data_IF_878971219495
#
_entry.id   IF_878971219495
#
_cell.length_a   1.000
_cell.length_b   1.000
_cell.length_c   1.000
_cell.angle_alpha   90.00
_cell.angle_beta   90.00
_cell.angle_gamma   90.00
#
_symmetry.space_group_name_H-M   'P 1'
#
loop_
_entity.id
_entity.type
_entity.pdbx_description
1 polymer ?
#
# COMPACT_ATOMS: atom_id res chain seq x y z
N UNK A 1 33.74 13.39 3.81
CA UNK A 1 32.86 13.29 2.96
C UNK A 1 32.37 12.55 2.90
N UNK A 2 32.16 11.12 3.97
CA UNK A 2 30.96 10.89 4.02
C UNK A 2 29.32 10.90 5.18
N UNK A 3 29.98 11.93 6.39
CA UNK A 3 29.25 12.43 6.90
C UNK A 3 28.57 13.50 5.92
N UNK A 4 28.63 14.52 5.32
CA UNK A 4 27.86 14.97 4.51
C UNK A 4 27.06 14.29 3.37
N UNK A 5 27.72 13.14 3.27
CA UNK A 5 26.76 12.59 2.42
C UNK A 5 25.32 11.79 3.26
N UNK A 6 26.29 11.40 4.72
CA UNK A 6 24.77 11.04 5.47
C UNK A 6 23.97 11.79 6.17
N UNK A 7 24.57 12.91 5.52
CA UNK A 7 22.63 13.99 5.83
C UNK A 7 22.09 14.05 5.22
N UNK A 8 22.22 13.83 4.22
CA UNK A 8 21.68 13.56 2.87
C UNK A 8 20.77 12.30 2.58
N UNK A 9 20.61 11.27 3.48
CA UNK A 9 19.80 10.23 4.00
C UNK A 9 19.19 10.06 5.36
N UNK A 10 18.55 10.49 5.39
CA UNK A 10 17.51 9.87 7.05
C UNK A 10 16.12 8.78 6.74
N UNK A 11 16.49 8.20 7.85
CA UNK A 11 15.88 7.39 8.39
C UNK A 11 14.53 7.51 9.31
N UNK A 12 12.88 6.90 8.98
CA UNK A 12 12.23 7.32 10.00
C UNK A 12 12.33 5.03 10.17
N UNK A 13 12.13 5.03 11.65
CA UNK A 13 12.02 3.70 12.42
C UNK A 13 10.64 3.16 12.86
N UNK A 14 10.63 2.14 12.62
CA UNK A 14 9.48 1.27 13.34
C UNK A 14 8.88 1.91 14.37
N UNK A 15 9.48 1.96 15.52
CA UNK A 15 9.68 2.55 16.84
C UNK A 15 9.71 4.08 17.40
N UNK A 16 9.73 4.60 16.31
CA UNK A 16 9.59 6.03 16.32
C UNK A 16 10.71 6.41 16.64
N UNK A 17 11.54 5.93 17.57
CA UNK A 17 12.99 6.61 18.14
C UNK A 17 13.23 7.64 18.34
N UNK A 18 12.03 8.48 19.52
CA UNK A 18 11.95 9.34 19.66
C UNK A 18 13.06 9.61 21.50
N UNK A 19 13.47 11.03 21.25
CA UNK A 19 14.64 11.54 22.36
C UNK A 19 13.16 11.59 23.84
N UNK A 20 12.97 10.52 24.65
CA UNK A 20 11.97 10.92 25.73
C UNK A 20 12.09 11.67 26.43
N UNK A 21 13.77 12.48 26.62
CA UNK A 21 13.84 13.34 27.55
C UNK A 21 13.88 14.88 27.19
N UNK A 22 13.59 14.96 25.70
CA UNK A 22 13.16 16.52 24.67
C UNK A 22 11.66 16.06 24.54
N UNK A 23 10.84 17.37 24.17
CA UNK A 23 10.10 17.60 24.09
C UNK A 23 9.86 17.46 22.20
N UNK A 24 8.90 17.39 21.53
CA UNK A 24 8.69 17.93 20.02
C UNK A 24 9.58 19.37 19.24
N UNK A 25 9.46 20.21 19.88
CA UNK A 25 10.89 20.53 19.22
C UNK A 25 12.52 20.88 19.49
N UNK A 26 12.83 20.18 20.25
CA UNK A 26 14.23 19.57 20.70
C UNK A 26 14.10 18.12 19.96
N UNK A 27 13.08 17.17 19.79
CA UNK A 27 13.55 16.35 18.64
C UNK A 27 13.75 16.59 17.58
N UNK A 28 13.00 17.60 17.14
CA UNK A 28 13.11 17.90 15.51
C UNK A 28 14.67 18.65 15.66
N UNK A 29 15.02 19.78 16.44
CA UNK A 29 15.93 20.25 15.94
C UNK A 29 17.40 19.70 16.52
N UNK A 30 17.44 18.61 17.43
CA UNK A 30 18.44 17.46 17.31
C UNK A 30 19.32 17.22 15.73
N UNK A 31 18.91 17.02 14.84
CA UNK A 31 19.57 16.76 13.71
C UNK A 31 20.62 18.11 13.23
N UNK A 32 19.28 19.17 13.06
CA UNK A 32 20.10 20.37 13.29
C UNK A 32 20.98 20.63 13.79
N UNK A 33 21.03 20.87 15.46
CA UNK A 33 21.72 21.15 16.33
C UNK A 33 23.64 19.96 16.52
N UNK A 34 23.34 18.63 15.83
CA UNK A 34 24.47 17.73 15.44
C UNK A 34 25.70 18.67 13.79
N UNK A 35 24.12 18.44 12.96
CA UNK A 35 24.55 19.35 11.57
C UNK A 35 25.41 20.45 11.77
N UNK A 36 25.26 21.47 13.25
CA UNK A 36 25.99 22.53 13.70
C UNK A 36 24.93 24.08 12.96
N UNK A 37 23.97 23.84 13.04
CA UNK A 37 22.92 24.48 12.45
C UNK A 37 22.46 25.40 13.71
N UNK A 38 22.93 27.15 13.76
CA UNK A 38 22.62 27.96 14.72
C UNK A 38 21.34 27.80 15.16
N UNK A 39 21.68 27.92 16.70
CA UNK A 39 20.06 27.85 17.59
C UNK A 39 18.57 28.72 16.84
N UNK A 40 19.12 29.99 16.40
CA UNK A 40 17.62 30.33 16.00
C UNK A 40 17.13 29.86 14.82
N UNK A 41 18.05 29.40 13.78
CA UNK A 41 17.78 29.24 12.50
C UNK A 41 17.22 27.46 12.68
N UNK A 42 17.99 26.90 13.41
CA UNK A 42 17.55 25.34 14.16
C UNK A 42 15.86 25.35 14.22
N UNK A 43 15.65 26.36 15.21
CA UNK A 43 14.08 26.56 16.20
C UNK A 43 13.30 26.89 15.17
N UNK A 44 13.74 28.02 13.79
CA UNK A 44 12.82 28.15 13.13
C UNK A 44 12.38 26.76 11.97
N UNK A 45 13.32 26.53 11.54
CA UNK A 45 13.05 25.26 10.83
C UNK A 45 12.35 24.29 10.95
N UNK A 46 12.59 24.00 12.34
CA UNK A 46 11.63 23.33 13.24
C UNK A 46 10.52 23.38 13.33
N UNK A 47 9.99 24.47 13.63
CA UNK A 47 8.53 25.07 13.35
C UNK A 47 7.89 24.92 12.19
N UNK A 48 8.29 24.85 11.37
CA UNK A 48 8.16 25.07 9.50
C UNK A 48 7.99 23.35 9.62
N UNK A 49 8.48 22.52 10.28
CA UNK A 49 8.67 21.09 9.74
C UNK A 49 7.31 20.61 11.16
N UNK A 50 7.28 21.24 12.06
CA UNK A 50 6.41 20.88 13.13
C UNK A 50 5.30 21.10 12.10
N UNK A 51 4.44 22.66 11.37
CA UNK A 51 3.65 22.79 11.40
C UNK A 51 3.31 21.86 9.76
N UNK A 52 4.24 21.60 9.05
CA UNK A 52 4.22 20.82 8.01
C UNK A 52 3.39 19.39 8.09
N UNK A 53 3.70 18.90 9.35
CA UNK A 53 3.33 17.36 9.98
C UNK A 53 2.34 17.57 10.45
N UNK A 54 1.38 18.97 10.70
CA UNK A 54 0.61 18.92 11.50
C UNK A 54 0.65 18.85 13.01
N UNK A 55 1.39 19.08 13.72
CA UNK A 55 1.65 19.04 15.09
C UNK A 55 1.73 20.44 15.43
N UNK A 56 1.08 21.84 14.48
CA UNK A 56 1.36 22.82 15.48
C UNK A 56 0.74 23.03 17.40
N UNK A 57 0.84 23.76 17.64
CA UNK A 57 1.25 24.29 18.96
C UNK A 57 1.40 22.98 19.89
N UNK A 58 2.05 21.98 19.56
CA UNK A 58 2.36 20.52 20.50
C UNK A 58 4.10 20.68 20.00
N UNK A 59 4.67 21.64 20.50
CA UNK A 59 6.18 21.91 20.52
C UNK A 59 6.39 21.56 21.54
N UNK A 60 6.12 21.74 22.77
CA UNK A 60 6.16 21.63 23.84
C UNK A 60 6.01 20.17 24.83
N UNK A 61 5.24 19.62 24.15
CA UNK A 61 4.72 18.19 24.15
C UNK A 61 6.44 17.37 24.30
N UNK A 62 5.86 16.43 25.44
CA UNK A 62 6.92 15.38 25.43
C UNK A 62 6.12 14.06 24.67
N UNK A 63 7.16 13.34 24.43
CA UNK A 63 6.65 11.69 23.70
C UNK A 63 5.64 10.63 23.89
N UNK A 64 5.65 11.19 26.17
CA UNK A 64 5.17 10.51 27.11
C UNK A 64 3.28 10.53 26.47
N UNK A 65 3.38 12.39 25.93
CA UNK A 65 1.68 13.05 25.77
C UNK A 65 1.44 12.99 24.19
N UNK A 66 1.58 12.49 23.36
CA UNK A 66 1.50 11.62 22.47
C UNK A 66 0.94 10.57 21.43
N UNK A 67 0.11 10.76 20.69
CA UNK A 67 -0.66 9.45 20.23
C UNK A 67 0.60 8.96 19.35
N UNK A 68 0.57 6.96 18.72
CA UNK A 68 1.13 6.54 18.20
C UNK A 68 1.38 7.48 16.58
N UNK A 69 0.34 7.68 16.21
CA UNK A 69 0.44 8.71 14.86
C UNK A 69 1.23 10.11 15.12
N UNK A 70 1.17 10.82 16.13
CA UNK A 70 1.80 11.84 16.72
C UNK A 70 3.26 11.91 16.68
N UNK A 71 3.62 10.62 17.29
CA UNK A 71 4.47 10.82 17.65
C UNK A 71 5.40 9.77 16.50
N UNK A 72 4.75 9.32 15.20
CA UNK A 72 5.46 9.21 13.98
C UNK A 72 5.85 10.24 12.85
N UNK A 73 4.67 11.37 13.34
CA UNK A 73 4.60 12.66 12.53
C UNK A 73 5.81 13.44 12.88
N UNK A 74 6.32 13.36 14.48
CA UNK A 74 7.66 13.95 15.06
C UNK A 74 8.23 13.07 14.57
N UNK A 75 8.77 12.04 14.19
CA UNK A 75 9.97 10.61 13.08
C UNK A 75 10.02 11.39 12.40
N UNK A 76 8.63 11.87 11.34
CA UNK A 76 9.18 12.27 10.12
C UNK A 76 9.36 13.26 9.82
N UNK A 77 9.20 14.73 11.19
CA UNK A 77 9.62 16.15 10.59
C UNK A 77 11.05 16.00 11.36
N UNK A 78 11.35 15.24 12.22
CA UNK A 78 13.10 14.99 12.14
C UNK A 78 14.15 14.40 11.48
N UNK A 79 13.28 13.44 10.64
CA UNK A 79 14.24 12.83 9.47
C UNK A 79 14.42 13.80 8.53
N UNK A 80 13.14 15.12 8.38
CA UNK A 80 13.52 15.65 7.35
C UNK A 80 14.33 16.90 7.65
N UNK A 81 14.71 17.40 8.56
CA UNK A 81 15.38 18.19 9.22
C UNK A 81 16.49 18.88 8.82
N UNK A 82 17.08 17.91 8.23
CA UNK A 82 18.86 18.04 7.57
C UNK A 82 18.32 18.15 6.06
N UNK A 83 17.36 18.44 4.98
CA UNK A 83 16.84 18.51 3.63
C UNK A 83 17.42 16.78 2.73
N UNK A 84 16.75 16.16 3.55
CA UNK A 84 17.18 14.58 2.89
C UNK A 84 17.64 14.70 1.36
N UNK A 85 17.61 13.88 0.56
CA UNK A 85 17.37 13.67 -0.91
C UNK A 85 16.55 12.12 -0.79
N UNK A 86 17.38 11.46 0.55
CA UNK A 86 16.69 10.25 0.02
C UNK A 86 16.06 9.92 1.82
N UNK A 87 14.73 9.14 1.70
CA UNK A 87 14.26 9.11 2.87
C UNK A 87 14.18 7.44 3.36
N UNK A 88 14.77 6.31 4.28
CA UNK A 88 14.58 5.51 4.31
C UNK A 88 13.00 5.25 5.57
N UNK A 89 12.15 4.55 5.17
CA UNK A 89 10.91 4.34 6.29
C UNK A 89 10.99 2.65 6.39
N UNK A 90 11.39 2.32 7.51
CA UNK A 90 11.76 0.83 8.12
C UNK A 90 10.27 0.77 8.92
N UNK A 91 9.43 0.37 8.14
CA UNK A 91 7.68 -0.74 8.53
C UNK A 91 6.97 0.99 9.64
N UNK A 92 7.41 2.16 8.69
CA UNK A 92 7.24 3.14 9.08
C UNK A 92 5.76 3.13 9.91
N UNK A 93 4.79 2.23 9.30
CA UNK A 93 2.50 2.62 9.42
C UNK A 93 2.53 0.68 10.65
N UNK A 94 3.56 0.45 10.58
CA UNK A 94 3.41 -1.06 11.30
C UNK A 94 2.42 -1.35 12.45
N UNK A 95 3.04 -0.07 13.34
CA UNK A 95 2.36 -0.02 14.70
C UNK A 95 1.21 1.27 14.62
N UNK A 96 0.39 1.33 14.05
CA UNK A 96 -0.74 2.21 13.60
C UNK A 96 -1.81 1.91 13.39
N UNK A 97 -3.17 2.41 13.87
CA UNK A 97 -3.98 1.89 13.33
C UNK A 97 -4.59 2.18 11.06
N UNK A 98 -5.40 1.36 11.15
CA UNK A 98 -5.49 1.42 9.56
C UNK A 98 -5.73 3.19 9.19
N UNK A 99 -6.32 3.91 9.78
CA UNK A 99 -6.82 5.26 9.55
C UNK A 99 -5.87 6.53 9.35
N UNK A 100 -4.73 6.48 10.94
CA UNK A 100 -3.54 6.81 10.93
C UNK A 100 -2.49 6.41 9.87
N UNK A 101 -2.60 5.23 9.29
CA UNK A 101 -2.04 4.58 8.47
C UNK A 101 -1.75 5.73 7.18
N UNK A 102 -2.95 5.61 6.37
CA UNK A 102 -3.76 6.37 5.70
C UNK A 102 -2.93 7.32 5.80
N UNK A 103 -3.36 8.69 6.82
CA UNK A 103 -2.73 10.14 7.26
C UNK A 103 -1.36 10.31 6.83
N UNK A 104 -0.57 9.00 7.23
CA UNK A 104 0.63 9.19 7.33
C UNK A 104 1.44 8.96 5.95
N UNK A 105 0.57 8.15 4.88
CA UNK A 105 1.32 7.83 3.56
C UNK A 105 0.72 9.19 2.93
N UNK A 106 -0.53 9.52 3.02
CA UNK A 106 -0.88 11.24 1.87
C UNK A 106 0.12 12.28 2.68
N UNK A 107 0.88 11.98 4.07
CA UNK A 107 1.76 13.29 4.27
C UNK A 107 3.04 12.75 3.84
N UNK A 108 3.40 11.42 3.52
CA UNK A 108 4.60 11.19 2.89
C UNK A 108 4.99 11.53 1.28
N UNK A 109 3.64 11.59 0.91
CA UNK A 109 3.19 11.88 -0.36
C UNK A 109 3.39 13.11 -0.72
N UNK A 110 3.13 13.97 0.11
CA UNK A 110 3.07 15.52 -0.01
C UNK A 110 4.32 15.69 0.58
N UNK A 111 5.18 15.43 1.10
CA UNK A 111 6.53 15.78 1.39
C UNK A 111 7.20 15.51 0.27
N UNK A 112 7.00 14.35 -0.28
CA UNK A 112 8.01 13.74 -1.53
C UNK A 112 8.04 14.72 -2.63
N UNK A 113 6.62 15.15 -3.06
CA UNK A 113 6.15 16.04 -4.02
C UNK A 113 6.69 17.46 -3.88
N UNK A 114 6.57 18.33 -2.33
CA UNK A 114 6.80 19.69 -2.09
C UNK A 114 8.67 19.81 -2.47
N UNK A 115 9.12 18.35 -1.85
CA UNK A 115 11.01 17.99 -1.72
C UNK A 115 11.28 17.56 -2.75
N UNK A 116 10.69 16.93 -3.67
CA UNK A 116 11.56 16.70 -4.61
C UNK A 116 12.65 15.12 -4.21
N UNK A 117 12.03 14.53 -2.41
CA UNK A 117 12.35 13.40 -1.98
C UNK A 117 12.12 12.15 -2.66
N UNK A 118 13.64 11.50 -2.54
CA UNK A 118 13.56 9.83 -2.74
C UNK A 118 12.70 9.17 -1.66
N UNK A 119 11.81 8.29 -1.86
CA UNK A 119 11.71 7.97 -0.39
C UNK A 119 11.48 6.22 -1.00
N UNK A 120 12.57 5.26 0.06
CA UNK A 120 12.81 4.18 0.28
C UNK A 120 12.04 3.55 1.36
N UNK A 121 10.72 2.50 0.79
CA UNK A 121 9.87 2.32 2.06
C UNK A 121 10.10 0.46 1.85
N UNK A 122 10.37 -0.25 3.36
CA UNK A 122 10.02 -1.54 3.55
C UNK A 122 8.95 -1.28 4.49
N UNK A 123 7.84 -2.52 3.81
CA UNK A 123 6.97 -2.85 4.63
C UNK A 123 6.69 -4.04 4.48
N UNK A 124 5.71 -5.17 4.87
CA UNK A 124 5.31 -6.69 4.43
C UNK A 124 3.40 -6.02 3.95
N UNK A 125 3.27 -5.20 4.00
CA UNK A 125 1.94 -4.20 3.89
C UNK A 125 1.68 -4.00 2.42
N UNK A 126 0.72 -4.94 1.72
CA UNK A 126 0.78 -4.81 0.40
C UNK A 126 0.24 -3.59 -0.10
N UNK A 127 -1.31 -2.95 0.63
CA UNK A 127 -2.12 -1.91 0.62
C UNK A 127 -1.24 -1.01 0.60
N UNK A 128 0.05 -0.58 1.17
CA UNK A 128 0.78 0.57 1.17
C UNK A 128 1.76 0.57 0.49
N UNK A 129 2.53 -0.59 -0.21
CA UNK A 129 2.75 -0.92 -1.38
C UNK A 129 1.99 -0.39 -2.86
N UNK A 130 0.97 -0.60 -3.11
CA UNK A 130 -0.05 -0.41 -3.83
C UNK A 130 -0.02 1.39 -3.82
N UNK A 131 -0.36 1.95 -2.48
CA UNK A 131 -0.72 3.67 -2.21
C UNK A 131 0.44 4.33 -2.86
N UNK A 132 1.11 4.03 -2.14
CA UNK A 132 2.08 5.19 -2.79
C UNK A 132 3.69 4.75 -3.51
N UNK A 133 4.29 4.04 -4.03
CA UNK A 133 5.22 2.82 -4.11
C UNK A 133 5.11 3.22 -6.45
N UNK A 134 5.97 3.40 -6.60
CA UNK A 134 5.94 3.81 -8.17
C UNK A 134 6.87 1.83 -8.43
N UNK A 135 7.89 1.63 -7.71
CA UNK A 135 8.53 0.37 -7.82
C UNK A 135 8.56 -0.52 -6.94
N UNK A 136 8.59 -1.85 -7.03
CA UNK A 136 8.83 -3.10 -6.32
C UNK A 136 10.07 -3.56 -6.26
N UNK A 137 10.63 -3.94 -5.01
CA UNK A 137 11.39 -5.03 -5.22
C UNK A 137 11.19 -6.43 -3.91
N UNK A 138 11.07 -7.11 -4.34
CA UNK A 138 10.53 -8.11 -3.45
C UNK A 138 12.02 -9.21 -3.06
N UNK A 139 12.07 -9.35 -1.82
CA UNK A 139 13.04 -9.68 -1.17
C UNK A 139 12.72 -11.22 -0.29
N UNK A 140 13.64 -12.14 -0.14
CA UNK A 140 13.74 -13.05 0.12
C UNK A 140 15.46 -13.76 0.58
N UNK A 141 15.55 -14.27 1.75
CA UNK A 141 16.84 -14.34 2.37
C UNK A 141 17.85 -13.99 2.04
N UNK A 142 17.36 -12.80 1.99
CA UNK A 142 18.78 -11.22 1.89
C UNK A 142 19.02 -11.12 0.69
N UNK A 143 17.75 -11.58 -0.57
CA UNK A 143 17.95 -11.23 -2.14
C UNK A 143 16.93 -10.83 -2.86
N UNK A 144 17.06 -9.87 -3.38
CA UNK A 144 16.12 -9.24 -4.86
C UNK A 144 15.79 -10.33 -5.48
N UNK A 145 14.31 -11.16 -5.38
CA UNK A 145 13.80 -12.45 -6.05
C UNK A 145 12.42 -12.13 -7.43
N UNK A 146 12.35 -10.69 -7.09
CA UNK A 146 11.73 -10.13 -8.39
C UNK A 146 11.65 -8.66 -8.45
N UNK A 147 11.22 -7.72 -8.87
CA UNK A 147 11.35 -6.00 -9.21
C UNK A 147 11.28 -5.69 -10.38
N UNK A 148 10.17 -4.63 -9.99
CA UNK A 148 9.52 -3.65 -11.17
C UNK A 148 8.57 -2.99 -10.83
N UNK A 149 7.92 -2.11 -11.85
CA UNK A 149 6.74 -0.95 -11.61
C UNK A 149 5.89 -2.40 -10.91
N UNK A 150 5.67 -1.54 -9.90
CA UNK A 150 4.30 -1.82 -8.89
C UNK A 150 2.83 -2.49 -9.78
N UNK A 151 2.43 -1.90 -10.38
CA UNK A 151 1.94 -2.33 -11.42
C UNK A 151 2.14 -4.04 -12.51
N UNK A 152 3.13 -4.23 -12.78
CA UNK A 152 3.40 -5.06 -13.53
C UNK A 152 3.60 -6.70 -12.65
N UNK A 153 4.39 -6.08 -11.34
CA UNK A 153 4.58 -7.24 -10.07
C UNK A 153 3.54 -7.36 -9.98
N UNK A 154 2.19 -7.04 -9.74
CA UNK A 154 0.83 -7.51 -8.84
C UNK A 154 0.43 -7.73 -10.22
N UNK A 155 0.20 -7.45 -11.21
CA UNK A 155 -0.27 -8.18 -12.14
C UNK A 155 -0.13 -9.84 -12.71
N UNK A 156 1.22 -9.66 -12.64
CA UNK A 156 1.71 -10.69 -13.42
C UNK A 156 3.18 -11.72 -12.41
N UNK A 157 2.91 -11.62 -11.16
CA UNK A 157 4.01 -12.01 -10.22
C UNK A 157 4.58 -13.18 -10.64
N UNK A 158 6.00 -13.02 -10.90
CA UNK A 158 6.64 -14.74 -11.50
C UNK A 158 7.36 -15.80 -10.58
N UNK A 159 7.61 -14.80 -9.41
CA UNK A 159 8.35 -15.72 -8.40
C UNK A 159 6.74 -15.93 -7.31
N UNK A 160 7.36 -17.51 -6.72
CA UNK A 160 6.09 -17.91 -5.72
C UNK A 160 5.76 -17.66 -4.57
N UNK A 161 6.52 -16.67 -4.26
CA UNK A 161 6.47 -15.78 -2.86
C UNK A 161 5.72 -14.38 -3.23
N UNK A 162 6.59 -13.83 -4.37
CA UNK A 162 5.45 -12.74 -4.61
C UNK A 162 4.31 -12.68 -5.20
N UNK A 163 3.74 -14.36 -5.00
CA UNK A 163 2.02 -14.63 -6.03
C UNK A 163 1.67 -14.91 -4.78
N UNK A 164 2.42 -15.15 -3.56
CA UNK A 164 1.87 -15.93 -2.68
C UNK A 164 1.35 -14.24 -1.57
N UNK A 165 2.51 -13.29 -1.31
CA UNK A 165 1.75 -12.14 -1.05
C UNK A 165 0.81 -11.55 -1.96
N UNK A 166 1.13 -11.23 -3.20
CA UNK A 166 -0.21 -10.84 -3.76
C UNK A 166 -1.69 -11.70 -3.87
N UNK A 167 -1.44 -12.94 -3.56
CA UNK A 167 -2.44 -13.49 -2.99
C UNK A 167 -3.76 -13.30 -1.89
N UNK A 168 -2.10 -13.09 -0.68
CA UNK A 168 -2.90 -13.17 0.50
C UNK A 168 -3.11 -11.66 0.80
N UNK A 169 -2.75 -10.33 -0.01
CA UNK A 169 -3.43 -9.24 0.09
C UNK A 169 -4.72 -9.24 -0.66
N UNK A 170 -5.22 -10.26 -1.63
CA UNK A 170 -6.25 -10.24 -2.20
C UNK A 170 -7.56 -11.24 -1.77
N UNK A 171 -7.27 -12.06 -0.77
CA UNK A 171 -7.83 -13.32 -0.42
C UNK A 171 -8.20 -12.99 1.36
N UNK A 172 -7.70 -11.78 1.65
CA UNK A 172 -7.80 -11.68 3.41
C UNK A 172 -8.98 -12.70 3.91
N UNK A 173 -10.24 -12.88 3.56
CA UNK A 173 -11.50 -13.46 4.12
C UNK A 173 -12.29 -14.33 3.54
N UNK A 174 -12.00 -14.31 2.08
CA UNK A 174 -13.32 -15.32 1.27
C UNK A 174 -12.59 -16.42 1.12
N UNK A 175 -11.37 -17.12 0.78
CA UNK A 175 -11.37 -18.33 0.84
C UNK A 175 -11.93 -19.07 1.70
N UNK A 176 -11.56 -18.30 3.29
CA UNK A 176 -12.41 -19.23 4.29
C UNK A 176 -13.45 -18.89 4.45
N UNK A 177 -14.37 -18.19 3.37
CA UNK A 177 -15.78 -18.05 3.43
C UNK A 177 -16.44 -19.47 2.31
N UNK A 178 -15.74 -19.31 1.69
CA UNK A 178 -16.08 -20.51 0.68
C UNK A 178 -16.61 -21.91 1.61
N UNK A 179 -15.77 -22.14 2.30
CA UNK A 179 -15.83 -23.57 3.34
C UNK A 179 -17.25 -23.65 3.57
N UNK A 180 -17.77 -22.36 3.70
CA UNK A 180 -19.23 -23.04 4.68
C UNK A 180 -20.37 -22.30 3.84
N UNK A 181 -20.20 -22.11 2.65
CA UNK A 181 -21.09 -21.93 1.63
C UNK A 181 -21.42 -23.52 1.25
N UNK A 182 -22.77 -23.75 1.02
CA UNK A 182 -23.47 -25.25 0.68
C UNK A 182 -23.30 -25.72 -0.33
N UNK A 183 -23.03 -27.26 -0.66
CA UNK A 183 -22.78 -27.90 -2.01
C UNK A 183 -23.29 -27.21 -3.12
N UNK A 184 -22.34 -27.24 -3.95
CA UNK A 184 -22.92 -26.35 -5.54
C UNK A 184 -23.37 -27.16 -6.30
N UNK A 185 -24.15 -26.85 -7.38
CA UNK A 185 -24.73 -28.06 -8.26
C UNK A 185 -23.56 -28.51 -9.44
N UNK A 186 -23.56 -29.67 -9.59
CA UNK A 186 -22.79 -29.96 -10.93
C UNK A 186 -22.52 -29.17 -12.24
N UNK A 187 -23.03 -28.03 -12.37
CA UNK A 187 -23.39 -27.36 -13.39
C UNK A 187 -23.07 -25.61 -12.80
N UNK A 188 -22.49 -25.33 -11.50
CA UNK A 188 -22.62 -24.38 -11.13
C UNK A 188 -20.70 -24.17 -10.90
N UNK A 189 -20.38 -23.31 -11.01
CA UNK A 189 -19.51 -21.93 -10.60
C UNK A 189 -18.92 -20.69 -10.25
N UNK A 190 -17.98 -21.49 -8.85
CA UNK A 190 -17.52 -20.17 -8.38
C UNK A 190 -16.15 -19.33 -8.99
N UNK A 191 -16.36 -18.08 -9.43
CA UNK A 191 -14.94 -17.72 -10.14
C UNK A 191 -14.87 -16.03 -9.71
N UNK A 192 -13.37 -16.25 -9.46
CA UNK A 192 -12.94 -14.58 -9.55
C UNK A 192 -12.63 -14.21 -11.01
N UNK A 193 -13.00 -12.96 -10.77
CA UNK A 193 -12.52 -11.90 -11.61
C UNK A 193 -11.59 -10.93 -11.70
N UNK A 194 -10.38 -11.13 -12.10
CA UNK A 194 -9.48 -9.62 -12.37
C UNK A 194 -9.43 -8.82 -12.71
N UNK A 195 -9.88 -7.83 -12.51
CA UNK A 195 -9.96 -6.45 -13.27
C UNK A 195 -8.32 -5.95 -13.28
N UNK A 196 -7.61 -5.10 -14.47
CA UNK A 196 -6.45 -4.50 -14.34
C UNK A 196 -6.52 -2.95 -15.34
N UNK A 197 -6.79 -1.72 -15.11
CA UNK A 197 -6.19 -0.73 -16.07
C UNK A 197 -7.55 -0.06 -16.19
N UNK A 198 -7.84 -0.01 -16.94
CA UNK A 198 -9.45 0.66 -17.83
C UNK A 198 -10.15 -0.09 -17.29
N UNK A 199 -10.32 -1.02 -17.80
CA UNK A 199 -11.56 -2.26 -17.88
C UNK A 199 -12.47 -2.60 -16.51
N UNK A 200 -11.85 -1.65 -15.35
CA UNK A 200 -12.19 -1.79 -14.16
C UNK A 200 -13.32 -0.64 -14.26
N UNK A 201 -14.01 -0.07 -15.43
CA UNK A 201 -15.06 1.09 -15.43
C UNK A 201 -16.34 0.33 -16.44
N UNK A 202 -15.36 -0.82 -17.21
CA UNK A 202 -16.46 -1.49 -18.39
C UNK A 202 -17.83 -2.26 -17.61
N UNK A 203 -19.16 -1.61 -18.24
CA UNK A 203 -20.12 -3.13 -16.95
C UNK A 203 -19.46 -4.18 -17.71
N UNK A 204 -18.96 -5.06 -17.51
CA UNK A 204 -18.31 -6.49 -17.23
C UNK A 204 -19.52 -7.18 -16.65
N UNK A 205 -20.21 -7.21 -16.02
CA UNK A 205 -21.56 -8.10 -15.30
C UNK A 205 -22.46 -7.95 -16.49
N UNK A 206 -22.90 -7.03 -16.77
CA UNK A 206 -24.02 -6.20 -18.05
C UNK A 206 -23.73 -7.57 -19.16
N UNK A 207 -22.27 -7.12 -19.68
CA UNK A 207 -22.05 -7.76 -20.60
C UNK A 207 -22.07 -9.27 -21.17
N UNK A 208 -21.61 -9.50 -19.72
CA UNK A 208 -21.44 -11.28 -19.52
C UNK A 208 -23.09 -12.15 -19.38
N UNK A 209 -24.00 -10.96 -18.52
CA UNK A 209 -25.21 -11.48 -18.60
C UNK A 209 -25.83 -11.56 -20.20
N UNK A 210 -25.72 -10.33 -20.89
CA UNK A 210 -26.21 -9.87 -22.06
C UNK A 210 -25.94 -11.38 -23.24
N UNK A 211 -24.44 -11.44 -23.24
CA UNK A 211 -23.63 -11.84 -24.05
C UNK A 211 -23.99 -13.79 -24.12
N UNK A 212 -23.95 -14.02 -22.80
CA UNK A 212 -24.22 -15.46 -22.48
C UNK A 212 -25.25 -15.86 -22.00
N UNK A 213 -26.28 -14.77 -21.53
CA UNK A 213 -27.59 -15.34 -21.24
C UNK A 213 -27.31 -16.28 -19.88
N UNK A 214 -26.66 -15.91 -18.74
CA UNK A 214 -26.32 -16.67 -17.63
C UNK A 214 -26.85 -15.63 -16.55
N UNK A 215 -27.57 -16.11 -15.39
CA UNK A 215 -27.63 -15.53 -14.30
C UNK A 215 -26.22 -15.60 -13.01
N UNK A 216 -25.89 -14.95 -12.81
CA UNK A 216 -24.82 -14.47 -11.89
C UNK A 216 -25.01 -13.74 -10.23
N UNK A 217 -24.68 -14.32 -9.86
CA UNK A 217 -24.96 -13.84 -8.03
C UNK A 217 -23.62 -12.98 -7.53
N UNK A 218 -23.23 -11.81 -7.51
CA UNK A 218 -21.96 -11.21 -6.70
C UNK A 218 -21.68 -12.06 -5.30
N UNK A 219 -20.56 -12.38 -4.98
CA UNK A 219 -20.40 -12.98 -3.83
C UNK A 219 -19.69 -11.96 -3.21
N UNK A 220 -18.62 -11.89 -3.69
CA UNK A 220 -17.45 -10.66 -3.44
C UNK A 220 -17.36 -9.27 -4.35
N UNK A 221 -17.01 -8.26 -4.05
CA UNK A 221 -16.69 -7.58 -5.04
C UNK A 221 -15.26 -6.47 -4.33
N UNK A 222 -14.37 -6.60 -4.73
CA UNK A 222 -13.42 -5.12 -3.98
C UNK A 222 -12.63 -4.84 -5.53
N UNK A 223 -13.04 -3.15 -5.36
CA UNK A 223 -12.18 -2.12 -6.49
C UNK A 223 -11.11 -0.81 -5.62
N UNK A 224 -9.83 -1.33 -5.84
CA UNK A 224 -9.36 0.24 -5.06
C UNK A 224 -8.29 0.71 -6.47
N UNK A 225 -8.40 1.58 -6.28
CA UNK A 225 -8.28 2.82 -7.08
C UNK A 225 -6.83 3.21 -7.45
N UNK A 226 -5.63 3.39 -7.65
CA UNK A 226 -4.09 3.21 -8.06
C UNK A 226 -3.87 4.34 -8.15
N UNK A 227 -2.54 4.75 -8.17
CA UNK A 227 -2.06 6.08 -8.83
C UNK A 227 -2.27 5.58 -10.57
N UNK A 228 -2.08 4.04 -11.00
CA UNK A 228 -1.85 3.98 -11.98
C UNK A 228 -2.77 3.27 -13.05
N UNK A 229 -4.05 3.22 -12.55
CA UNK A 229 -5.49 3.20 -13.23
C UNK A 229 -6.10 2.14 -11.90
N UNK A 230 -6.75 0.86 -11.97
CA UNK A 230 -7.68 0.65 -11.09
C UNK A 230 -7.52 -0.47 -10.88
N UNK A 231 -7.41 -1.17 -9.87
CA UNK A 231 -7.04 -2.84 -9.32
C UNK A 231 -8.59 -3.57 -9.06
N UNK A 232 -9.26 -4.62 -8.97
CA UNK A 232 -10.37 -4.80 -8.61
C UNK A 232 -10.59 -6.20 -8.96
N UNK A 233 -11.26 -7.00 -8.50
CA UNK A 233 -11.21 -8.26 -8.00
C UNK A 233 -13.37 -8.10 -8.13
N UNK A 234 -13.99 -9.44 -8.48
CA UNK A 234 -15.33 -9.71 -8.61
C UNK A 234 -15.13 -11.12 -8.31
N UNK A 235 -15.89 -11.97 -7.04
CA UNK A 235 -16.24 -13.17 -7.29
C UNK A 235 -17.88 -13.52 -7.30
N UNK A 236 -17.94 -14.10 -7.98
CA UNK A 236 -19.10 -14.61 -8.58
C UNK A 236 -19.43 -16.11 -8.59
N UNK A 237 -20.56 -16.22 -8.59
CA UNK A 237 -21.61 -17.48 -8.39
C UNK A 237 -22.23 -17.47 -9.65
N UNK A 238 -22.18 -18.48 -10.61
CA UNK A 238 -22.67 -18.92 -11.69
C UNK A 238 -23.51 -20.32 -11.40
N UNK A 239 -24.81 -20.20 -11.36
CA UNK A 239 -25.56 -21.41 -11.06
C UNK A 239 -25.63 -22.53 -12.08
N UNK A 240 -25.89 -22.29 -13.21
CA UNK A 240 -26.06 -23.27 -13.97
C UNK A 240 -25.05 -22.91 -15.22
N UNK A 241 -24.39 -23.44 -15.43
CA UNK A 241 -23.61 -23.07 -17.31
C UNK A 241 -22.78 -24.18 -17.77
N UNK A 242 -23.05 -25.04 -18.70
CA UNK A 242 -22.80 -26.35 -19.06
C UNK A 242 -21.03 -25.81 -19.63
N UNK A 243 -20.02 -26.66 -19.55
CA UNK A 243 -18.76 -26.73 -19.46
C UNK A 243 -18.41 -26.29 -20.80
N UNK A 244 -18.90 -27.02 -22.20
CA UNK A 244 -18.80 -25.81 -23.49
C UNK A 244 -19.37 -24.24 -23.09
N UNK A 245 -20.33 -23.89 -22.59
CA UNK A 245 -20.53 -22.61 -22.54
C UNK A 245 -19.72 -21.52 -21.86
N UNK A 246 -19.23 -22.30 -20.50
CA UNK A 246 -17.75 -21.38 -19.75
C UNK A 246 -16.88 -22.21 -20.46
N UNK A 247 -16.25 -23.00 -20.75
CA UNK A 247 -15.32 -22.31 -21.70
C UNK A 247 -15.78 -21.31 -22.95
N UNK A 248 -16.27 -21.30 -23.21
CA UNK A 248 -16.69 -20.09 -24.04
C UNK A 248 -16.41 -18.17 -23.71
N UNK A 249 -17.01 -18.64 -22.50
CA UNK A 249 -17.21 -17.40 -21.50
C UNK A 249 -15.53 -17.24 -20.91
N UNK A 250 -15.20 -18.19 -20.63
CA UNK A 250 -13.74 -17.81 -19.86
C UNK A 250 -12.82 -16.89 -21.20
N UNK A 251 -13.09 -17.59 -22.78
CA UNK A 251 -12.34 -17.21 -23.89
C UNK A 251 -12.59 -15.56 -24.16
N UNK A 252 -14.01 -15.47 -23.45
CA UNK A 252 -14.33 -14.03 -24.29
C UNK A 252 -14.37 -12.86 -23.16
N UNK A 253 -13.75 -13.18 -21.75
CA UNK A 253 -13.39 -12.98 -20.91
C UNK A 253 -12.13 -12.26 -21.01
N UNK A 254 -11.24 -13.30 -21.34
CA UNK A 254 -9.66 -13.48 -21.47
C UNK A 254 -9.60 -11.88 -22.80
N UNK A 255 -10.46 -12.29 -24.18
CA UNK A 255 -10.14 -10.89 -25.06
C UNK A 255 -10.48 -9.58 -24.36
N UNK A 256 -11.63 -9.16 -22.95
CA UNK A 256 -11.67 -8.04 -22.82
C UNK A 256 -10.92 -7.94 -21.64
N UNK A 257 -9.44 -8.72 -21.52
CA UNK A 257 -8.24 -8.68 -20.23
C UNK A 257 -8.69 -8.79 -19.17
N UNK A 258 -9.63 -9.85 -18.91
CA UNK A 258 -10.22 -9.73 -17.71
C UNK A 258 -9.64 -11.70 -17.64
N UNK A 259 -8.90 -11.89 -16.08
CA UNK A 259 -8.65 -12.81 -15.43
C UNK A 259 -9.40 -13.60 -14.95
N UNK A 260 -9.67 -15.30 -15.23
CA UNK A 260 -10.53 -15.88 -14.81
C UNK A 260 -10.40 -16.66 -14.33
N UNK A 261 -10.54 -17.08 -12.61
CA UNK A 261 -9.87 -17.96 -12.30
C UNK A 261 -11.04 -18.59 -11.14
N UNK A 262 -10.68 -20.05 -11.49
CA UNK A 262 -11.80 -21.16 -10.79
C UNK A 262 -11.92 -21.42 -9.46
N UNK A 263 -12.88 -20.86 -8.72
CA UNK A 263 -12.05 -21.11 -7.18
C UNK A 263 -13.28 -22.53 -6.89
N UNK A 264 -14.03 -22.42 -6.52
CA UNK A 264 -14.92 -23.36 -6.86
C UNK A 264 -16.00 -24.09 -7.99
N UNK A 265 -16.18 -25.63 -8.51
CA UNK A 265 -16.72 -26.23 -8.93
C UNK A 265 -17.40 -27.73 -8.61
N UNK A 266 -18.99 -27.31 -8.73
CA UNK A 266 -19.88 -28.17 -8.37
C UNK A 266 -19.27 -30.04 -9.13
#
# INVERSE_FOLDING_TARGET
QLRKKRQKVSMIFQHFNLLWSRNVLKNVTFPLEIAGVPSGRAKQKALELIELVGLKGRESAYPSELSGGQKQRVGIARALANDPDVLLCDEATSALDPQTTDEILDLLLKVREQQNLTIVLITHEMHVIRRICDEVAVMENGKVIEQGAVSKVFENPQHEVTKRFVKDDLNDDFEDSLEYLEPLDHDAYIVRLNFTGDNTTEPIISYMTKTHNIDVNILEADIKNTKNGSLGFLVIHIPHISEEHFKQFKHNLHEQHVNVEVLRHG
#
